data_IF_231314366685
#
_entry.id   IF_231314366685
#
_cell.length_a   1.000
_cell.length_b   1.000
_cell.length_c   1.000
_cell.angle_alpha   90.00
_cell.angle_beta   90.00
_cell.angle_gamma   90.00
#
_symmetry.space_group_name_H-M   'P 1'
#
loop_
_entity.id
_entity.type
_entity.pdbx_description
1 polymer ?
#
# COMPACT_ATOMS: atom_id res chain seq x y z
N UNK A 1 -10.10 -2.88 -10.60
CA UNK A 1 -10.27 -0.94 -10.16
C UNK A 1 -10.37 -1.29 -8.61
N UNK A 2 -10.42 0.05 -8.39
CA UNK A 2 -10.81 -0.18 -6.57
C UNK A 2 -12.52 1.19 -6.71
N UNK A 3 -13.09 0.74 -6.08
CA UNK A 3 -13.06 -0.18 -5.15
C UNK A 3 -13.46 -1.70 -6.08
N UNK A 4 -12.91 -2.73 -5.57
CA UNK A 4 -12.97 -4.51 -6.01
C UNK A 4 -11.35 -4.92 -5.83
N UNK A 5 -11.32 -6.01 -7.07
CA UNK A 5 -10.32 -6.98 -6.70
C UNK A 5 -8.96 -6.61 -7.81
N UNK A 6 -7.86 -7.02 -7.42
CA UNK A 6 -6.47 -6.61 -8.34
C UNK A 6 -5.96 -7.97 -7.96
N UNK A 7 -5.43 -8.48 -8.84
CA UNK A 7 -4.74 -9.56 -8.98
C UNK A 7 -3.26 -9.73 -9.42
N UNK A 8 -2.08 -9.63 -8.62
CA UNK A 8 -0.75 -10.50 -8.81
C UNK A 8 -0.63 -11.58 -8.77
N UNK A 9 0.49 -12.50 -9.56
CA UNK A 9 0.71 -13.24 -9.06
C UNK A 9 1.11 -13.71 -7.59
N UNK A 10 0.77 -14.41 -7.47
CA UNK A 10 0.27 -15.44 -5.45
C UNK A 10 -0.11 -14.23 -4.88
N UNK A 11 -0.56 -13.11 -5.23
CA UNK A 11 -2.00 -12.32 -4.45
C UNK A 11 -2.85 -12.13 -4.57
N UNK A 12 -3.90 -12.27 -3.78
CA UNK A 12 -5.25 -11.39 -4.30
C UNK A 12 -5.18 -10.27 -3.25
N UNK A 13 -5.90 -9.13 -4.07
CA UNK A 13 -5.87 -7.27 -3.52
C UNK A 13 -7.20 -7.22 -3.30
N UNK A 14 -7.85 -6.89 -2.18
CA UNK A 14 -9.18 -6.75 -1.59
C UNK A 14 -9.13 -5.15 -1.18
N UNK A 15 -10.05 -4.37 -2.12
CA UNK A 15 -10.05 -2.83 -1.53
C UNK A 15 -11.59 -2.58 -1.52
N UNK A 16 -11.51 -2.03 -0.27
CA UNK A 16 -13.25 -1.64 0.25
C UNK A 16 -13.01 -0.20 0.14
N UNK A 17 -13.99 0.29 -0.25
CA UNK A 17 -14.33 1.85 -0.31
C UNK A 17 -15.53 2.04 1.46
N UNK A 18 -14.87 2.91 1.81
CA UNK A 18 -15.94 3.81 3.00
C UNK A 18 -16.31 2.89 4.11
N UNK A 19 -14.86 2.64 4.44
CA UNK A 19 -14.65 1.96 5.73
C UNK A 19 -14.96 2.70 7.23
N UNK A 20 -16.30 2.21 7.47
CA UNK A 20 -16.93 3.34 9.03
C UNK A 20 -16.32 1.95 10.25
N UNK A 21 -15.16 2.13 10.48
CA UNK A 21 -15.30 1.17 12.15
C UNK A 21 -13.69 1.52 11.94
N UNK A 22 -13.31 0.09 12.73
CA UNK A 22 -12.07 -0.18 13.42
C UNK A 22 -11.55 -1.04 12.30
N UNK A 23 -10.39 -1.21 11.76
CA UNK A 23 -9.84 -2.12 10.64
C UNK A 23 -10.15 -3.52 11.59
N UNK A 24 -10.91 -4.42 10.41
CA UNK A 24 -11.19 -6.19 10.90
C UNK A 24 -10.12 -6.72 11.10
N UNK A 25 -9.90 -7.75 12.00
CA UNK A 25 -8.89 -8.61 11.61
C UNK A 25 -8.91 -9.49 10.43
N UNK A 26 -7.80 -9.17 10.02
CA UNK A 26 -7.15 -9.52 8.34
C UNK A 26 -6.45 -11.06 8.30
N UNK A 27 -5.93 -11.54 7.84
CA UNK A 27 -5.36 -12.82 7.40
C UNK A 27 -3.82 -12.46 6.77
N UNK A 28 -3.87 -10.87 6.57
CA UNK A 28 -3.07 -10.74 5.96
C UNK A 28 -2.73 -8.96 5.75
N UNK A 29 -1.51 -8.53 5.63
CA UNK A 29 -1.52 -6.90 5.91
C UNK A 29 -2.81 -6.24 5.01
N UNK A 30 -2.59 -5.03 5.99
CA UNK A 30 -3.79 -3.71 5.73
C UNK A 30 -3.36 -3.10 6.15
N UNK A 31 -4.17 -2.30 5.35
CA UNK A 31 -4.07 -0.31 5.27
C UNK A 31 -4.65 0.57 5.10
N UNK A 32 -5.37 1.70 5.43
CA UNK A 32 -6.19 2.47 5.23
C UNK A 32 -5.60 3.72 4.47
N UNK A 33 -6.38 4.09 3.59
CA UNK A 33 -5.15 4.81 2.79
C UNK A 33 -6.44 6.01 2.49
N UNK A 34 -6.42 7.47 1.53
CA UNK A 34 -6.97 8.39 1.11
C UNK A 34 -7.68 8.24 0.06
N UNK A 35 -9.35 7.68 0.05
CA UNK A 35 -9.96 7.53 -1.13
C UNK A 35 -9.29 8.23 -2.04
N UNK A 36 -9.56 9.66 -1.69
CA UNK A 36 -9.48 11.35 -2.87
C UNK A 36 -8.12 10.65 -3.08
N UNK A 37 -6.90 10.27 -2.45
CA UNK A 37 -5.38 10.63 -2.88
C UNK A 37 -5.21 9.36 -3.92
N UNK A 38 -6.20 8.48 -3.63
CA UNK A 38 -5.67 7.19 -4.90
C UNK A 38 -6.76 7.38 -6.18
N UNK A 39 -7.37 8.74 -6.13
CA UNK A 39 -7.98 8.70 -7.28
C UNK A 39 -8.35 7.67 -8.21
N UNK A 40 -8.88 6.51 -7.55
CA UNK A 40 -9.25 5.57 -8.57
C UNK A 40 -8.78 5.04 -9.31
N UNK A 41 -7.37 5.28 -9.61
CA UNK A 41 -6.35 4.34 -10.63
C UNK A 41 -4.89 3.57 -9.94
N UNK A 42 -5.15 2.78 -9.14
CA UNK A 42 -4.56 1.68 -8.70
C UNK A 42 -4.10 0.63 -9.61
N UNK A 43 -2.94 0.00 -8.88
CA UNK A 43 -2.43 -1.25 -9.62
C UNK A 43 -1.06 -1.88 -8.38
N UNK A 44 -0.84 -2.78 -8.84
CA UNK A 44 -0.01 -3.61 -7.89
C UNK A 44 1.25 -4.31 -8.55
N UNK A 45 2.14 -3.68 -8.23
CA UNK A 45 3.66 -4.25 -8.80
C UNK A 45 4.82 -4.39 -7.34
N UNK A 46 5.47 -5.20 -8.26
CA UNK A 46 6.75 -5.11 -7.35
C UNK A 46 7.80 -4.26 -7.18
N UNK A 47 9.01 -4.06 -6.89
CA UNK A 47 9.80 -2.79 -6.73
C UNK A 47 10.89 -2.64 -8.33
N UNK A 48 10.87 -1.61 -8.60
CA UNK A 48 12.14 -1.61 -9.64
C UNK A 48 12.84 -0.35 -9.10
N UNK A 49 13.97 -0.60 -9.83
CA UNK A 49 15.11 -0.04 -9.25
C UNK A 49 15.15 1.55 -9.85
N UNK A 50 15.76 2.56 -8.56
CA UNK A 50 15.24 3.88 -8.53
C UNK A 50 13.82 4.14 -7.98
N UNK A 51 13.05 3.61 -7.58
CA UNK A 51 11.68 3.42 -6.79
C UNK A 51 12.23 4.37 -5.63
N UNK A 52 11.45 5.53 -5.56
CA UNK A 52 11.28 6.68 -4.28
C UNK A 52 9.82 6.88 -3.60
N UNK A 53 9.75 7.08 -2.45
CA UNK A 53 8.43 7.71 -1.88
C UNK A 53 9.06 8.53 -0.54
N UNK A 54 7.68 8.80 -0.15
CA UNK A 54 8.09 9.30 1.60
C UNK A 54 7.06 8.82 2.09
N UNK A 55 7.64 7.81 2.91
CA UNK A 55 6.98 6.61 4.34
C UNK A 55 6.14 7.92 5.46
N UNK A 56 4.90 7.64 5.31
CA UNK A 56 4.52 8.15 6.43
C UNK A 56 4.90 8.70 7.16
N UNK A 57 5.10 9.66 7.88
CA UNK A 57 5.50 10.52 9.17
C UNK A 57 7.54 10.94 9.11
N UNK A 58 7.45 10.61 7.90
CA UNK A 58 9.08 11.21 7.80
C UNK A 58 8.89 12.26 6.84
N UNK A 59 9.53 13.31 6.82
CA UNK A 59 10.17 14.23 5.97
C UNK A 59 10.03 14.59 4.89
N UNK A 60 11.03 13.11 4.29
CA UNK A 60 11.49 13.40 3.09
C UNK A 60 11.17 12.24 2.19
N UNK A 61 11.54 12.35 1.12
CA UNK A 61 11.49 10.85 -0.06
C UNK A 61 12.76 9.81 0.09
N UNK A 62 12.65 9.26 0.30
CA UNK A 62 14.04 8.29 0.25
C UNK A 62 13.78 7.05 -0.96
N UNK A 63 15.08 6.56 -1.10
CA UNK A 63 14.70 4.94 -1.90
C UNK A 63 14.07 3.96 -1.46
N UNK A 64 13.60 3.16 -2.36
CA UNK A 64 12.83 2.25 -1.62
C UNK A 64 13.20 0.83 -1.21
N UNK A 65 14.84 0.88 -1.41
CA UNK A 65 15.82 0.12 -1.31
C UNK A 65 16.49 0.73 0.03
N UNK A 66 16.23 1.46 0.59
CA UNK A 66 17.32 2.39 1.60
C UNK A 66 15.96 1.95 2.33
N UNK A 67 14.52 1.95 2.40
CA UNK A 67 13.45 1.95 3.02
C UNK A 67 12.99 0.80 3.81
N UNK A 68 13.39 -0.58 2.40
CA UNK A 68 13.45 -1.92 3.00
C UNK A 68 14.44 -2.42 3.43
N UNK A 69 15.61 -2.10 3.82
CA UNK A 69 16.92 -2.17 4.40
C UNK A 69 16.55 -1.46 5.81
N UNK A 70 15.96 -0.60 5.88
CA UNK A 70 16.00 0.17 7.11
C UNK A 70 14.86 -0.59 8.11
N UNK A 71 13.95 -0.97 7.25
CA UNK A 71 12.52 -2.13 7.90
C UNK A 71 12.92 -3.18 8.02
N UNK A 72 14.32 -3.25 8.31
CA UNK A 72 14.79 -4.89 8.11
C UNK A 72 14.25 -5.82 7.23
N UNK A 73 13.87 -5.42 5.94
CA UNK A 73 12.82 -6.49 5.38
C UNK A 73 14.20 -7.61 4.76
N UNK A 74 13.69 -8.58 4.97
CA UNK A 74 14.75 -10.14 4.28
C UNK A 74 15.15 -9.89 2.92
N UNK A 75 16.09 -10.01 2.53
CA UNK A 75 16.66 -9.62 1.41
C UNK A 75 16.36 -10.42 -0.08
N UNK A 76 16.07 -11.54 0.34
CA UNK A 76 15.23 -12.54 -0.36
C UNK A 76 14.18 -12.58 -0.60
N UNK A 77 13.15 -11.82 0.63
CA UNK A 77 11.32 -11.05 0.54
C UNK A 77 11.56 -10.02 -0.42
N UNK A 78 12.18 -8.91 -0.37
CA UNK A 78 12.38 -7.75 -1.27
C UNK A 78 11.74 -7.85 -2.67
N UNK A 79 12.23 -8.03 -3.22
CA UNK A 79 12.00 -8.53 -4.61
C UNK A 79 10.29 -9.38 -4.88
N UNK A 80 9.37 -9.60 -4.02
CA UNK A 80 8.25 -10.32 -3.64
C UNK A 80 7.30 -9.47 -2.89
N UNK A 81 7.91 -8.29 -2.41
CA UNK A 81 6.77 -7.06 -1.68
C UNK A 81 6.23 -6.59 -2.69
N UNK A 82 4.88 -6.84 -2.10
CA UNK A 82 3.82 -5.93 -3.24
C UNK A 82 3.91 -4.40 -2.77
N UNK A 83 3.68 -3.77 -3.90
CA UNK A 83 4.05 -2.06 -4.03
C UNK A 83 2.03 -2.03 -4.22
N UNK A 84 1.50 -1.20 -3.62
CA UNK A 84 0.17 -0.69 -3.90
C UNK A 84 0.67 1.17 -4.84
N UNK A 85 0.07 0.95 -5.88
CA UNK A 85 0.75 2.02 -6.36
C UNK A 85 -0.28 3.01 -7.44
N UNK A 86 -0.08 4.49 -7.34
CA UNK A 86 -0.77 5.16 -8.33
C UNK A 86 -0.32 5.95 -9.68
N UNK A 87 -0.15 6.62 -10.60
CA UNK A 87 0.03 8.10 -10.81
C UNK A 87 0.97 8.41 -10.83
N UNK A 88 0.63 8.84 -9.34
CA UNK A 88 1.22 9.19 -8.88
C UNK A 88 2.81 8.88 -7.82
N UNK A 89 2.72 7.90 -7.72
CA UNK A 89 3.83 7.34 -7.46
C UNK A 89 3.47 5.71 -6.27
N UNK A 90 4.58 5.57 -5.29
CA UNK A 90 4.20 4.25 -4.48
C UNK A 90 3.10 5.24 -3.55
N UNK A 91 1.67 4.19 -3.27
CA UNK A 91 0.83 4.72 -2.12
C UNK A 91 1.17 3.64 -0.64
N UNK A 92 1.49 2.72 -0.79
CA UNK A 92 1.69 1.73 -0.06
C UNK A 92 2.69 0.61 -0.42
N UNK A 93 4.47 0.32 0.57
CA UNK A 93 4.76 -1.07 0.67
C UNK A 93 3.77 -1.80 1.52
N UNK A 94 3.57 -2.98 0.82
CA UNK A 94 2.39 -3.71 1.91
C UNK A 94 2.94 -4.33 2.93
N UNK A 95 2.59 -4.13 3.88
CA UNK A 95 3.11 -4.94 4.98
C UNK A 95 3.75 -4.25 6.09
N UNK A 96 4.16 -2.79 5.35
CA UNK A 96 5.30 -1.73 6.20
C UNK A 96 4.67 -0.31 6.32
N UNK A 97 4.54 0.39 5.61
CA UNK A 97 4.52 1.81 5.12
C UNK A 97 3.57 2.17 4.31
N UNK A 98 2.55 3.12 4.31
CA UNK A 98 1.73 3.99 3.44
C UNK A 98 3.00 5.25 3.07
N UNK A 99 2.16 5.88 2.33
CA UNK A 99 3.18 6.98 1.97
C UNK A 99 2.54 8.46 2.30
N UNK A 100 3.03 9.30 2.64
CA UNK A 100 2.41 10.12 3.08
C UNK A 100 2.00 11.17 2.72
N UNK A 101 1.48 11.10 1.05
CA UNK A 101 0.50 11.50 0.27
C UNK A 101 -0.58 10.52 -0.02
N UNK A 102 -0.31 9.44 0.72
CA UNK A 102 -1.88 8.48 0.95
C UNK A 102 -2.17 8.13 1.97
N UNK A 103 -1.99 9.17 2.86
CA UNK A 103 -2.69 9.06 4.39
C UNK A 103 -3.77 8.96 4.66
N UNK A 104 -4.64 8.38 5.16
CA UNK A 104 -6.33 8.48 5.44
C UNK A 104 -6.57 9.21 6.30
N UNK A 105 -7.21 10.71 6.09
CA UNK A 105 -7.53 11.67 7.13
C UNK A 105 -8.87 11.13 8.01
N UNK A 106 -9.01 12.07 9.30
CA UNK A 106 -9.68 11.75 10.43
C UNK A 106 -10.97 11.36 10.33
N UNK A 107 -11.14 11.66 9.16
CA UNK A 107 -12.90 11.42 8.50
C UNK A 107 -13.22 9.91 8.00
N UNK A 108 -14.54 9.21 7.91
CA UNK A 108 -14.59 7.72 7.71
C UNK A 108 -14.89 8.03 6.32
N UNK A 109 -15.51 9.30 6.07
CA UNK A 109 -15.99 9.05 4.41
C UNK A 109 -14.54 9.17 3.30
N UNK A 110 -13.61 9.46 3.78
CA UNK A 110 -12.28 9.64 2.82
C UNK A 110 -11.06 8.63 2.77
N UNK A 111 -11.49 7.40 3.20
CA UNK A 111 -11.26 6.43 3.70
C UNK A 111 -11.27 5.08 2.50
N UNK A 112 -10.57 4.52 2.65
CA UNK A 112 -10.26 3.12 1.62
C UNK A 112 -9.39 2.02 2.61
N UNK A 113 -10.17 0.83 2.52
CA UNK A 113 -9.57 -0.17 3.26
C UNK A 113 -8.82 -1.20 2.09
N UNK A 114 -7.38 -1.04 2.13
CA UNK A 114 -6.54 -2.17 1.35
C UNK A 114 -6.19 -3.66 2.07
N UNK A 115 -6.75 -4.52 1.47
CA UNK A 115 -6.21 -6.06 1.84
C UNK A 115 -4.95 -6.70 1.44
N UNK A 116 -4.38 -7.37 1.37
CA UNK A 116 -3.62 -8.69 0.90
C UNK A 116 -3.62 -9.65 1.67
N UNK A 117 -3.64 -10.90 0.56
CA UNK A 117 -4.12 -12.49 0.77
C UNK A 117 -3.04 -12.88 0.23
N UNK A 118 -2.34 -14.06 0.66
CA UNK A 118 -1.93 -14.97 -0.36
C UNK A 118 -2.95 -15.57 -0.92
N UNK A 119 -3.17 -15.53 -2.78
CA UNK A 119 -3.70 -16.50 -3.39
C UNK A 119 -4.08 -17.98 -3.10
N UNK A 120 -5.03 -18.30 -2.77
CA UNK A 120 -5.22 -20.05 -2.44
C UNK A 120 -4.68 -21.00 -3.23
#
# INVERSE_FOLDING_TARGET
RIPGEIFMPGWEVRASLQFQGDVPPTSGPVALLSAAALAGRVWVRTRRPGDRFQPLGMAHRKKLQDFMVDSKIPRDQRDGVPLLVTPRGIAWVVGWRVAEWARAGDEPTDRILVEFSPKG
#
